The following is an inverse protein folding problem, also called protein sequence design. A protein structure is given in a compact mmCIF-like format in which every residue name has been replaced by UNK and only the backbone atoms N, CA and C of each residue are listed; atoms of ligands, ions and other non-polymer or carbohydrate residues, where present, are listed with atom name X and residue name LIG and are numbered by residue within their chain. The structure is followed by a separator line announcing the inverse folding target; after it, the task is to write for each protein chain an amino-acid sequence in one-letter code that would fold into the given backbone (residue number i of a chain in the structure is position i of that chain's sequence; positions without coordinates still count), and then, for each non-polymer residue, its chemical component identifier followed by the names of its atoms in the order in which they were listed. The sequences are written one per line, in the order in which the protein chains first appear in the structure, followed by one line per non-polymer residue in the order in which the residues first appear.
data_IF_435472808013
#
_entry.id   IF_435472808013
#
_cell.length_a   1.000
_cell.length_b   1.000
_cell.length_c   1.000
_cell.angle_alpha   90.00
_cell.angle_beta   90.00
_cell.angle_gamma   90.00
#
_symmetry.space_group_name_H-M   'P 1'
#
loop_
_entity.id
_entity.type
_entity.pdbx_description
1 polymer ?
#
# COMPACT_ATOMS: atom_id res chain seq x y z
N UNK A 1 -25.72 4.20 -15.49
CA UNK A 1 -24.37 4.91 -14.65
C UNK A 1 -24.04 3.28 -14.57
N UNK A 2 -22.77 3.22 -15.42
CA UNK A 2 -22.15 2.10 -15.02
C UNK A 2 -21.37 1.11 -13.94
N UNK A 3 -21.54 -0.01 -13.50
CA UNK A 3 -21.25 0.21 -12.43
C UNK A 3 -19.50 0.11 -12.06
N UNK A 4 -19.32 0.56 -11.09
CA UNK A 4 -17.80 1.15 -10.57
C UNK A 4 -17.01 -0.77 -10.04
N UNK A 5 -16.08 -0.08 -11.08
CA UNK A 5 -15.15 -1.91 -10.49
C UNK A 5 -14.63 -1.51 -8.94
N UNK A 6 -14.39 -0.51 -8.96
CA UNK A 6 -13.68 0.05 -7.51
C UNK A 6 -14.81 -0.02 -6.43
N UNK A 7 -16.05 -0.26 -6.41
CA UNK A 7 -17.09 -0.79 -5.67
C UNK A 7 -16.32 -1.67 -4.48
N UNK A 8 -15.65 -2.67 -5.15
CA UNK A 8 -15.11 -3.50 -4.59
C UNK A 8 -14.51 -3.38 -3.28
N UNK A 9 -13.90 -2.59 -3.49
CA UNK A 9 -12.47 -2.21 -2.81
C UNK A 9 -13.16 -0.74 -1.71
N UNK A 10 -14.47 -0.34 -1.65
CA UNK A 10 -15.41 0.43 -1.09
C UNK A 10 -14.89 0.08 0.88
N UNK A 11 -14.52 -0.79 0.91
CA UNK A 11 -14.10 -1.07 2.10
C UNK A 11 -12.73 -0.40 2.79
N UNK A 12 -11.90 0.15 2.33
CA UNK A 12 -10.35 0.95 2.04
C UNK A 12 -10.80 2.19 2.06
N UNK A 13 -12.14 2.76 1.99
CA UNK A 13 -12.62 4.45 2.31
C UNK A 13 -12.38 4.52 3.63
N UNK A 14 -11.79 5.49 3.75
CA UNK A 14 -11.30 6.80 5.10
C UNK A 14 -10.28 6.70 5.27
N UNK A 15 -9.92 6.83 6.81
CA UNK A 15 -8.57 7.76 7.50
C UNK A 15 -8.10 6.34 7.93
N UNK A 16 -6.63 6.17 7.68
CA UNK A 16 -6.19 5.06 8.84
C UNK A 16 -5.30 5.14 9.69
N UNK A 17 -5.26 5.24 10.58
CA UNK A 17 -3.82 5.30 11.28
C UNK A 17 -3.54 4.21 12.62
N UNK A 18 -2.19 3.84 12.95
CA UNK A 18 -1.30 3.33 13.79
C UNK A 18 -0.17 3.33 13.20
N UNK A 19 0.55 1.98 13.75
CA UNK A 19 2.53 2.41 13.72
C UNK A 19 2.54 0.66 12.93
N UNK A 20 3.85 0.68 12.62
CA UNK A 20 4.59 -0.28 12.00
C UNK A 20 5.85 -0.05 12.35
N UNK A 21 6.74 -1.24 11.76
CA UNK A 21 8.12 -1.50 11.83
C UNK A 21 8.57 -1.73 10.47
N UNK A 22 9.71 -1.33 10.68
CA UNK A 22 10.52 -1.67 9.74
C UNK A 22 12.29 -2.20 9.62
N UNK A 23 12.37 -3.42 8.74
CA UNK A 23 13.33 -3.69 9.22
C UNK A 23 14.30 -4.21 7.60
N UNK A 24 15.81 -4.35 7.25
CA UNK A 24 16.26 -5.03 6.08
C UNK A 24 17.69 -5.04 6.65
N UNK A 25 18.59 -6.05 5.79
CA UNK A 25 19.84 -5.99 6.71
C UNK A 25 20.89 -5.00 6.15
N UNK A 26 20.57 -4.06 5.62
CA UNK A 26 21.14 -3.25 5.11
C UNK A 26 20.82 -2.05 6.01
N UNK A 27 19.99 -1.98 6.67
CA UNK A 27 19.69 -0.70 7.65
C UNK A 27 18.87 -0.98 9.19
N UNK A 28 19.75 -0.04 9.81
CA UNK A 28 18.68 -0.12 11.16
C UNK A 28 17.29 -0.58 11.29
N UNK A 29 16.86 -1.35 12.12
CA UNK A 29 15.44 -1.64 12.57
C UNK A 29 15.09 -0.60 13.08
N UNK A 30 13.62 -0.06 12.36
CA UNK A 30 13.25 1.54 13.30
C UNK A 30 11.50 1.28 13.31
N UNK A 31 10.73 2.17 14.25
CA UNK A 31 9.24 2.14 14.65
C UNK A 31 8.79 3.05 13.51
N UNK A 32 7.85 3.25 13.31
CA UNK A 32 6.79 4.75 12.45
C UNK A 32 5.62 4.44 12.85
N UNK A 33 5.30 5.65 12.86
CA UNK A 33 4.03 6.24 13.29
C UNK A 33 3.15 6.15 11.37
N UNK A 34 2.11 5.42 10.97
CA UNK A 34 1.26 6.00 9.24
C UNK A 34 -0.28 6.45 9.68
N UNK A 35 -0.11 7.75 8.74
CA UNK A 35 -1.75 8.23 8.86
C UNK A 35 -1.62 7.17 7.15
N UNK A 36 -2.99 6.55 6.48
CA UNK A 36 -2.78 6.41 5.53
C UNK A 36 -4.71 6.81 5.10
N UNK A 37 -4.95 6.95 3.78
CA UNK A 37 -5.94 8.16 3.17
C UNK A 37 -6.31 7.77 1.89
N UNK A 38 -7.91 7.12 2.01
CA UNK A 38 -8.66 6.53 0.48
C UNK A 38 -9.72 7.46 0.22
N UNK A 39 -9.80 7.58 -0.80
CA UNK A 39 -11.02 8.84 -1.37
C UNK A 39 -10.88 8.10 -2.48
N UNK A 40 -12.48 8.85 -2.93
CA UNK A 40 -13.32 8.55 -4.25
C UNK A 40 -13.17 10.11 -4.92
N UNK A 41 -13.46 10.25 -5.95
CA UNK A 41 -14.72 11.19 -6.44
C UNK A 41 -15.94 11.41 -6.83
N UNK A 42 -16.45 9.93 -7.10
CA UNK A 42 -17.67 9.59 -7.30
C UNK A 42 -17.95 9.48 -8.44
N UNK A 43 -17.17 9.83 -9.66
CA UNK A 43 -17.36 10.00 -10.55
C UNK A 43 -16.20 8.71 -11.94
N UNK A 44 -15.36 9.03 -11.38
CA UNK A 44 -14.07 8.06 -11.97
C UNK A 44 -14.13 6.27 -11.13
N UNK A 45 -13.76 5.47 -12.21
CA UNK A 45 -13.33 4.17 -11.37
C UNK A 45 -11.78 4.20 -10.55
N UNK A 46 -12.02 4.63 -9.81
CA UNK A 46 -10.72 4.66 -9.21
C UNK A 46 -10.88 4.81 -7.92
N UNK A 47 -9.41 4.57 -6.88
CA UNK A 47 -9.04 5.16 -5.35
C UNK A 47 -8.06 5.78 -5.71
N UNK A 48 -7.94 7.34 -5.52
CA UNK A 48 -7.08 7.47 -4.51
C UNK A 48 -6.64 7.19 -3.20
N UNK A 49 -5.15 7.19 -2.85
CA UNK A 49 -4.47 6.81 -1.62
C UNK A 49 -3.51 8.12 -1.12
N UNK A 50 -3.12 8.41 -0.11
CA UNK A 50 -2.02 8.93 -0.30
C UNK A 50 -1.48 8.22 1.66
N UNK A 51 -0.20 7.75 1.80
CA UNK A 51 0.51 7.71 2.88
C UNK A 51 1.87 8.12 3.37
N UNK A 52 1.09 8.72 4.64
CA UNK A 52 2.61 9.64 5.32
C UNK A 52 2.93 8.85 6.50
N UNK A 53 4.06 8.75 6.58
CA UNK A 53 4.63 8.04 7.83
C UNK A 53 6.12 8.81 8.48
N UNK A 54 6.16 9.08 10.13
CA UNK A 54 6.96 9.53 10.63
C UNK A 54 7.50 8.73 11.80
N UNK A 55 9.19 8.87 11.83
CA UNK A 55 10.04 7.85 13.15
C UNK A 55 9.24 8.19 14.24
N UNK A 56 8.59 6.93 15.35
CA UNK A 56 8.05 7.23 16.25
C UNK A 56 9.07 7.47 17.22
N UNK A 57 10.42 7.68 17.35
CA UNK A 57 11.25 8.32 18.27
C UNK A 57 11.75 10.05 18.41
N UNK A 58 11.45 10.19 17.17
CA UNK A 58 11.59 11.84 17.25
C UNK A 58 10.78 12.31 16.07
N UNK A 59 9.31 11.57 15.65
CA UNK A 59 8.68 12.34 15.12
C UNK A 59 9.12 12.63 13.50
N UNK A 60 10.38 12.64 13.20
CA UNK A 60 11.05 12.65 11.60
C UNK A 60 9.75 12.44 10.79
N UNK A 61 9.63 13.22 9.40
CA UNK A 61 8.79 12.58 8.58
C UNK A 61 9.83 11.34 8.13
N UNK A 62 9.02 10.52 7.72
CA UNK A 62 9.93 9.29 6.83
C UNK A 62 9.72 8.55 5.39
N UNK A 63 8.34 8.75 5.20
CA UNK A 63 8.18 8.30 4.09
C UNK A 63 6.53 9.30 3.65
N UNK A 64 6.78 9.69 2.22
CA UNK A 64 5.30 10.24 1.76
C UNK A 64 5.37 9.40 0.54
N UNK A 65 3.69 9.16 0.14
CA UNK A 65 3.73 8.54 -1.46
C UNK A 65 2.06 8.80 -1.37
N UNK A 66 1.86 9.47 -2.92
CA UNK A 66 0.37 8.66 -3.25
C UNK A 66 0.31 8.30 -4.73
N UNK A 67 -1.08 8.01 -4.80
CA UNK A 67 -1.41 7.14 -5.88
C UNK A 67 -3.04 7.05 -5.95
N UNK A 68 -3.07 5.96 -6.78
CA UNK A 68 -4.58 5.69 -7.98
C UNK A 68 -4.24 3.77 -7.57
N UNK A 69 -5.29 3.86 -7.50
CA UNK A 69 -5.79 2.30 -7.26
C UNK A 69 -6.84 2.23 -8.59
N UNK A 70 -6.73 1.45 -9.34
CA UNK A 70 -7.58 0.91 -10.85
C UNK A 70 -8.04 -0.18 -11.01
N UNK A 71 -9.03 -0.85 -11.52
CA UNK A 71 -9.32 -2.21 -12.26
C UNK A 71 -8.86 -2.47 -13.09
N UNK A 72 -7.92 -3.38 -13.58
CA UNK A 72 -7.70 -3.68 -14.44
C UNK A 72 -8.62 -4.57 -15.79
N UNK A 73 -8.44 -3.87 -16.90
CA UNK A 73 -8.89 -3.98 -17.75
C UNK A 73 -9.68 -5.70 -18.28
N UNK A 74 -10.48 -6.49 -18.14
CA UNK A 74 -10.61 -7.73 -18.56
C UNK A 74 -10.09 -9.26 -17.56
N UNK A 75 -9.63 -8.15 -16.38
CA UNK A 75 -9.58 -9.33 -15.19
C UNK A 75 -10.65 -9.14 -14.12
N UNK A 76 -11.21 -10.06 -13.72
CA UNK A 76 -12.20 -9.70 -12.28
C UNK A 76 -11.28 -9.93 -11.27
N UNK A 77 -11.47 -8.88 -10.27
CA UNK A 77 -10.66 -8.92 -8.87
C UNK A 77 -9.20 -8.19 -8.72
N UNK A 78 -9.31 -8.00 -10.22
CA UNK A 78 -7.24 -7.37 -10.11
C UNK A 78 -7.98 -6.11 -10.70
N UNK A 79 -6.87 -5.45 -9.77
CA UNK A 79 -6.53 -3.81 -9.69
C UNK A 79 -5.00 -3.57 -9.86
N UNK A 80 -4.56 -2.00 -10.20
CA UNK A 80 -3.38 -1.78 -10.08
C UNK A 80 -2.92 -1.05 -9.45
N UNK A 81 -2.07 -0.71 -8.59
CA UNK A 81 -1.67 0.59 -7.95
C UNK A 81 -0.34 1.22 -8.96
N UNK A 82 -0.34 2.60 -9.37
CA UNK A 82 0.61 3.53 -9.77
C UNK A 82 0.76 4.36 -9.05
N UNK A 83 2.25 4.70 -7.88
CA UNK A 83 2.43 5.61 -6.84
C UNK A 83 3.73 6.33 -7.83
N UNK A 84 3.85 7.48 -6.48
CA UNK A 84 4.49 8.37 -6.61
C UNK A 84 5.22 8.56 -5.04
N UNK A 85 6.44 8.47 -5.20
CA UNK A 85 6.79 8.93 -3.55
C UNK A 85 8.00 9.57 -3.28
N UNK A 86 8.24 10.39 -2.04
CA UNK A 86 9.21 11.52 -1.61
C UNK A 86 10.77 11.26 -1.96
N UNK A 87 10.83 10.14 -2.45
CA UNK A 87 12.56 9.65 -2.77
C UNK A 87 12.46 9.95 -4.18
N UNK A 88 11.48 9.84 -5.22
CA UNK A 88 11.54 9.74 -6.91
C UNK A 88 11.13 8.74 -7.38
N UNK A 89 10.80 7.75 -6.09
CA UNK A 89 10.65 6.40 -6.90
C UNK A 89 9.27 6.06 -7.44
N UNK A 90 9.12 5.97 -8.37
CA UNK A 90 7.54 5.52 -8.81
C UNK A 90 7.61 3.88 -9.39
N UNK A 91 6.26 3.35 -8.88
CA UNK A 91 5.96 2.13 -9.09
C UNK A 91 4.78 1.34 -9.26
N UNK A 92 4.71 0.73 -10.41
CA UNK A 92 3.29 -0.03 -10.73
C UNK A 92 3.16 -1.30 -10.28
N UNK A 93 2.10 -1.59 -9.52
CA UNK A 93 1.99 -2.83 -8.65
C UNK A 93 0.33 -3.65 -9.16
N UNK A 94 0.52 -4.79 -9.47
CA UNK A 94 -0.52 -5.36 -10.04
C UNK A 94 -1.40 -6.07 -8.74
N UNK A 95 -2.35 -6.42 -8.11
CA UNK A 95 -2.89 -7.21 -7.39
C UNK A 95 -4.35 -8.18 -7.20
N UNK A 96 -4.38 -8.92 -6.42
CA UNK A 96 -5.83 -9.92 -6.86
C UNK A 96 -6.38 -9.81 -5.36
N UNK A 97 -7.78 -8.80 -5.42
CA UNK A 97 -8.86 -8.91 -4.17
C UNK A 97 -9.34 -10.75 -4.25
N UNK A 98 -8.89 -10.97 -2.93
CA UNK A 98 -9.51 -12.33 -2.14
C UNK A 98 -10.64 -11.62 -1.14
N UNK A 99 -11.80 -12.27 -1.04
CA UNK A 99 -12.32 -12.23 -0.14
C UNK A 99 -13.37 -13.11 0.79
N UNK A 100 -13.47 -13.14 2.05
CA UNK A 100 -13.91 -13.85 2.59
C UNK A 100 -15.09 -13.41 3.40
N UNK A 101 -16.32 -13.49 3.78
CA UNK A 101 -16.93 -12.97 4.40
C UNK A 101 -16.40 -11.54 4.46
N UNK A 102 -16.23 -10.71 5.49
CA UNK A 102 -15.67 -9.39 5.85
C UNK A 102 -14.05 -9.19 5.98
N UNK A 103 -13.87 -10.39 5.72
CA UNK A 103 -11.91 -10.07 5.73
C UNK A 103 -11.68 -10.35 4.19
N UNK A 104 -10.89 -9.58 4.13
CA UNK A 104 -10.54 -8.67 2.25
C UNK A 104 -8.78 -8.85 2.60
N UNK A 105 -8.72 -9.34 1.18
CA UNK A 105 -6.93 -9.52 1.44
C UNK A 105 -6.77 -8.95 0.22
N UNK A 106 -5.84 -7.86 -0.42
CA UNK A 106 -5.13 -7.08 -1.93
C UNK A 106 -3.95 -7.48 -1.92
N UNK A 107 -3.05 -8.44 -2.50
CA UNK A 107 -1.77 -8.95 -2.70
C UNK A 107 -1.34 -8.44 -4.11
N UNK A 108 -0.63 -7.09 -3.75
CA UNK A 108 0.27 -6.57 -5.36
C UNK A 108 1.51 -6.96 -5.11
N UNK A 109 1.55 -7.35 -6.41
CA UNK A 109 3.02 -7.44 -7.12
C UNK A 109 3.79 -6.37 -7.86
N UNK A 110 5.14 -5.98 -7.73
CA UNK A 110 5.58 -5.33 -8.62
C UNK A 110 5.53 -5.91 -10.67
N UNK A 111 4.98 -4.64 -11.14
CA UNK A 111 5.10 -4.58 -12.40
C UNK A 111 6.51 -3.82 -13.02
N UNK A 112 6.61 -2.78 -12.51
CA UNK A 112 7.51 -1.83 -13.00
C UNK A 112 7.71 -0.62 -11.70
N UNK A 113 9.02 -0.36 -11.32
CA UNK A 113 9.64 0.29 -10.82
C UNK A 113 10.86 1.39 -11.65
N UNK A 114 10.65 2.60 -11.35
CA UNK A 114 11.68 3.67 -11.77
C UNK A 114 11.78 4.72 -10.55
N UNK A 115 12.85 4.97 -11.33
CA UNK A 115 13.87 5.97 -9.98
C UNK A 115 14.50 5.48 -9.14
N UNK A 116 14.69 4.17 -8.87
CA UNK A 116 15.30 3.74 -7.76
C UNK A 116 16.23 2.30 -8.08
N UNK A 117 17.65 2.66 -8.69
CA UNK A 117 18.55 1.87 -9.15
C UNK A 117 18.52 0.30 -8.46
N UNK A 118 18.65 0.75 -7.24
CA UNK A 118 18.39 -0.21 -6.20
C UNK A 118 18.11 -1.51 -6.03
N UNK A 119 16.83 -1.09 -6.44
CA UNK A 119 15.04 -2.15 -6.56
C UNK A 119 15.15 -2.65 -7.41
N UNK A 120 14.80 -3.95 -6.96
CA UNK A 120 14.85 -5.08 -7.85
C UNK A 120 13.59 -5.63 -8.27
N UNK A 121 12.68 -5.70 -6.76
CA UNK A 121 11.08 -6.61 -6.69
C UNK A 121 10.57 -5.72 -5.88
N UNK A 122 9.35 -5.69 -5.43
CA UNK A 122 8.39 -5.26 -4.90
C UNK A 122 7.30 -5.76 -4.41
N UNK A 123 6.82 -6.06 -3.48
CA UNK A 123 5.23 -6.62 -2.97
C UNK A 123 4.78 -5.97 -1.73
N UNK A 124 3.38 -6.03 -2.00
CA UNK A 124 2.33 -5.60 -0.61
C UNK A 124 1.48 -6.48 -0.49
N UNK A 125 1.04 -6.68 0.68
CA UNK A 125 0.35 -7.74 0.99
C UNK A 125 -0.97 -6.62 2.39
N UNK A 126 -2.09 -6.39 1.76
CA UNK A 126 -3.14 -5.73 2.66
C UNK A 126 -4.07 -6.80 2.98
N UNK A 127 -4.46 -6.87 4.55
CA UNK A 127 -5.35 -7.36 5.28
C UNK A 127 -6.32 -6.44 5.63
N UNK A 128 -7.31 -6.85 5.22
CA UNK A 128 -8.74 -5.53 6.19
C UNK A 128 -9.72 -6.55 6.93
N UNK A 129 -10.14 -6.61 8.21
CA UNK A 129 -11.05 -7.02 8.60
C UNK A 129 -12.07 -5.30 9.40
N UNK A 130 -12.84 -5.46 8.85
CA UNK A 130 -14.04 -3.93 9.59
C UNK A 130 -12.79 -3.11 9.46
N UNK A 131 -12.77 -2.75 10.66
CA UNK A 131 -11.76 -1.22 10.88
C UNK A 131 -10.76 -1.42 11.38
N UNK A 132 -10.04 -2.51 10.84
CA UNK A 132 -8.63 -3.22 10.99
C UNK A 132 -8.11 -3.02 9.81
N UNK A 133 -6.97 -3.22 9.50
CA UNK A 133 -6.15 -2.67 7.92
C UNK A 133 -4.64 -3.07 8.66
N UNK A 134 -3.61 -4.37 8.09
CA UNK A 134 -2.42 -4.43 7.81
C UNK A 134 -1.93 -4.64 6.69
N UNK A 135 -0.92 -4.29 6.38
CA UNK A 135 -0.20 -4.55 5.67
C UNK A 135 1.39 -5.11 6.26
N UNK A 136 1.92 -6.21 5.03
CA UNK A 136 3.21 -6.34 4.92
C UNK A 136 3.71 -5.99 3.71
N UNK A 137 5.24 -5.51 3.27
CA UNK A 137 5.53 -5.20 2.47
C UNK A 137 7.21 -5.94 2.19
N UNK A 138 7.49 -6.64 1.40
CA UNK A 138 8.43 -7.16 0.71
C UNK A 138 9.03 -6.97 0.07
N UNK A 139 10.82 -7.07 -0.33
CA UNK A 139 11.52 -6.26 -1.24
C UNK A 139 12.70 -7.18 -1.56
N UNK A 140 13.15 -7.15 -2.93
CA UNK A 140 14.41 -7.34 -3.08
C UNK A 140 15.63 -5.95 -4.01
N UNK A 141 17.13 -5.92 -3.47
CA UNK A 141 17.86 -4.67 -3.48
C UNK A 141 18.57 -6.02 -4.68
N UNK A 142 19.84 -4.62 -5.01
CA UNK A 142 20.81 -5.22 -5.68
C UNK A 142 21.87 -5.71 -4.74
N UNK A 143 21.90 -5.20 -3.23
CA UNK A 143 22.62 -5.41 -2.49
C UNK A 143 22.07 -6.47 -1.35
N UNK A 144 20.81 -6.97 -1.10
CA UNK A 144 20.29 -7.92 -0.94
C UNK A 144 19.12 -8.71 -1.50
N UNK A 145 19.19 -10.12 -2.37
CA UNK A 145 19.04 -10.38 -3.29
C UNK A 145 17.86 -10.94 -2.71
N UNK A 146 18.03 -11.64 -1.55
CA UNK A 146 17.04 -12.56 -0.95
C UNK A 146 15.69 -11.89 -1.04
N UNK A 147 14.76 -11.81 -1.38
CA UNK A 147 12.84 -11.28 -1.18
C UNK A 147 12.95 -11.65 0.09
N UNK A 148 12.76 -10.58 1.12
CA UNK A 148 11.96 -10.59 2.06
C UNK A 148 11.52 -9.65 3.02
N UNK A 149 10.86 -9.66 4.14
CA UNK A 149 10.15 -8.55 4.69
C UNK A 149 11.01 -7.32 4.90
N UNK A 150 10.16 -6.16 4.67
CA UNK A 150 10.78 -4.55 5.05
C UNK A 150 10.00 -4.26 5.82
N UNK A 151 8.48 -3.88 5.86
CA UNK A 151 7.69 -3.00 6.38
C UNK A 151 6.26 -4.06 7.02
N UNK A 152 6.17 -3.72 8.03
CA UNK A 152 4.59 -4.45 8.82
C UNK A 152 4.24 -3.60 9.67
N UNK A 153 2.46 -2.85 9.52
CA UNK A 153 2.43 -1.99 10.03
C UNK A 153 0.87 -2.69 10.10
N UNK A 154 -0.01 -1.92 11.56
CA UNK A 154 -1.36 -2.14 11.61
C UNK A 154 -2.41 -1.11 12.17
N UNK A 155 -2.96 -0.65 11.48
CA UNK A 155 -3.84 0.58 11.43
C UNK A 155 -5.22 0.59 11.38
N UNK A 156 -5.93 1.08 12.24
CA UNK A 156 -7.29 1.20 12.64
C UNK A 156 -8.34 2.48 11.94
N UNK A 157 -9.23 2.15 11.35
CA UNK A 157 -10.29 3.50 10.56
C UNK A 157 -10.49 4.28 11.80
N UNK A 158 -10.25 5.39 11.73
CA UNK A 158 -10.87 6.63 12.06
C UNK A 158 -12.13 6.74 11.60
N UNK A 159 -12.51 7.40 12.82
CA UNK A 159 -14.17 7.83 13.04
C UNK A 159 -14.40 9.25 12.11
N UNK A 160 -15.22 9.24 11.62
CA UNK A 160 -15.95 10.34 10.43
C UNK A 160 -15.97 11.65 11.43
#
# INVERSE_FOLDING_TARGET
MEDLKTKKLHFLLGTWTGNGKGKFPTITSFEYREVLTFSIDGLNDLIHYEQKTWLTHNETPSHWESGFIKPVENEENYFEISNSQDSGRVEVLKGELASSGELHTLHFKMKVIQNDPRMVNSERIFTINQNELSYVMKMTTKNTPEHQQHLASSLKRQPE
#
